data_IF_450170369458
#
_entry.id   IF_450170369458
#
_cell.length_a   1.000
_cell.length_b   1.000
_cell.length_c   1.000
_cell.angle_alpha   90.00
_cell.angle_beta   90.00
_cell.angle_gamma   90.00
#
_symmetry.space_group_name_H-M   'P 1'
#
loop_
_entity.id
_entity.type
_entity.pdbx_description
1 polymer ?
#
# COMPACT_ATOMS: atom_id res chain seq x y z
N UNK A 1 5.86 -8.40 12.60
CA UNK A 1 4.87 -8.24 11.67
C UNK A 1 5.85 -8.12 10.51
N UNK A 2 4.97 -9.32 9.44
CA UNK A 2 5.61 -9.33 8.13
C UNK A 2 5.54 -8.43 7.06
N UNK A 3 6.70 -7.79 6.56
CA UNK A 3 6.68 -6.63 5.95
C UNK A 3 7.23 -7.39 4.61
N UNK A 4 7.02 -6.50 3.24
CA UNK A 4 7.30 -6.78 2.00
C UNK A 4 8.84 -5.68 2.02
N UNK A 5 9.08 -5.14 2.63
CA UNK A 5 10.02 -4.14 2.94
C UNK A 5 11.29 -4.57 3.44
N UNK A 6 12.08 -4.12 3.17
CA UNK A 6 13.58 -3.98 4.15
C UNK A 6 13.13 -3.34 5.08
N UNK A 7 13.82 -4.04 6.23
CA UNK A 7 13.74 -2.87 7.69
C UNK A 7 14.86 -1.69 7.64
N UNK A 8 15.68 -1.26 6.75
CA UNK A 8 16.31 -0.58 6.61
C UNK A 8 15.80 0.23 5.92
N UNK A 9 14.36 0.07 4.89
CA UNK A 9 14.05 1.24 4.14
C UNK A 9 12.35 1.70 4.66
N UNK A 10 12.25 0.68 5.18
CA UNK A 10 10.44 1.63 6.19
C UNK A 10 10.62 1.20 7.81
N UNK A 11 10.83 1.61 8.82
CA UNK A 11 9.87 1.76 9.99
C UNK A 11 8.33 1.62 10.24
N UNK A 12 7.95 0.62 9.88
CA UNK A 12 6.80 0.45 10.58
C UNK A 12 6.04 1.32 12.28
N UNK A 13 5.49 2.04 12.02
CA UNK A 13 5.15 2.49 12.99
C UNK A 13 3.56 2.44 13.43
N UNK A 14 3.21 0.58 13.39
CA UNK A 14 1.88 0.04 13.17
C UNK A 14 1.88 -0.93 14.76
N UNK A 15 0.67 -1.46 15.12
CA UNK A 15 0.83 -2.34 16.00
C UNK A 15 0.24 -3.69 15.11
N UNK A 16 0.95 -4.68 15.32
CA UNK A 16 0.83 -5.93 15.00
C UNK A 16 -0.43 -6.26 15.30
N UNK A 17 -1.68 -7.06 14.61
CA UNK A 17 -2.92 -7.12 14.43
C UNK A 17 -3.14 -8.77 14.09
N UNK A 18 -2.01 -8.89 13.59
CA UNK A 18 -2.10 -10.68 12.71
C UNK A 18 -3.03 -11.70 14.21
N UNK A 19 -3.45 -12.17 13.44
CA UNK A 19 -4.57 -13.19 13.78
C UNK A 19 -5.80 -12.54 14.45
N UNK A 20 -5.76 -11.62 15.41
CA UNK A 20 -6.62 -10.61 16.19
C UNK A 20 -8.30 -10.38 15.14
N UNK A 21 -7.79 -10.60 13.86
CA UNK A 21 -8.76 -10.21 13.10
C UNK A 21 -8.87 -11.13 11.99
N UNK A 22 -10.06 -11.70 11.57
CA UNK A 22 -10.35 -12.74 10.77
C UNK A 22 -10.73 -12.11 9.50
N UNK A 23 -9.78 -12.39 8.63
CA UNK A 23 -10.63 -11.76 6.83
C UNK A 23 -12.07 -12.73 6.64
N UNK A 24 -12.90 -11.67 6.06
CA UNK A 24 -14.30 -11.46 5.89
C UNK A 24 -14.51 -11.59 4.32
N UNK A 25 -15.48 -12.31 3.45
CA UNK A 25 -15.96 -12.42 2.97
C UNK A 25 -16.60 -10.98 2.03
N UNK A 26 -16.52 -10.79 0.77
CA UNK A 26 -17.11 -9.37 0.62
C UNK A 26 -18.98 -9.09 0.71
N UNK A 27 -19.76 -10.31 0.82
CA UNK A 27 -20.88 -10.10 1.05
C UNK A 27 -21.26 -9.55 2.79
N UNK A 28 -20.69 -10.36 3.47
CA UNK A 28 -20.32 -10.25 5.02
C UNK A 28 -19.56 -8.86 4.93
N UNK A 29 -18.97 -8.35 4.54
CA UNK A 29 -18.62 -7.07 4.89
C UNK A 29 -19.53 -6.11 4.33
N UNK A 30 -19.94 -5.86 3.51
CA UNK A 30 -21.29 -5.32 3.17
C UNK A 30 -22.39 -5.06 3.90
N UNK A 31 -22.68 -6.06 4.44
CA UNK A 31 -23.77 -6.48 5.56
C UNK A 31 -23.52 -5.54 6.76
N UNK A 32 -22.52 -5.64 7.23
CA UNK A 32 -21.68 -4.81 8.48
C UNK A 32 -21.99 -3.73 7.95
N UNK A 33 -20.96 -3.29 6.75
CA UNK A 33 -20.91 -1.70 6.38
C UNK A 33 -22.19 -1.46 6.26
N UNK A 34 -23.59 -1.93 6.03
CA UNK A 34 -25.01 -1.56 5.71
C UNK A 34 -25.30 -1.53 7.20
N UNK A 35 -24.82 -2.42 8.26
CA UNK A 35 -25.22 -1.73 10.00
C UNK A 35 -24.51 -0.55 10.82
N UNK A 36 -23.72 -0.15 9.49
CA UNK A 36 -22.76 1.11 9.99
C UNK A 36 -21.24 0.81 10.87
N UNK A 37 -20.98 -0.58 10.51
CA UNK A 37 -19.78 -0.89 10.75
C UNK A 37 -18.91 -0.10 10.00
N UNK A 38 -17.62 0.23 10.41
CA UNK A 38 -16.72 0.76 9.04
C UNK A 38 -15.82 0.27 8.13
N UNK A 39 -15.62 0.41 7.55
CA UNK A 39 -14.67 -0.80 6.67
C UNK A 39 -13.54 -0.63 6.92
N UNK A 40 -12.68 0.02 7.53
CA UNK A 40 -11.37 -0.11 8.07
C UNK A 40 -11.59 -1.21 9.43
N UNK A 41 -12.14 -1.51 10.25
CA UNK A 41 -12.13 -2.37 10.84
C UNK A 41 -12.21 -3.96 10.60
N UNK A 42 -12.65 -4.19 9.30
CA UNK A 42 -12.68 -5.53 8.78
C UNK A 42 -11.66 -5.83 7.49
N UNK A 43 -11.25 -6.74 7.54
CA UNK A 43 -10.23 -7.42 6.73
C UNK A 43 -10.78 -7.75 5.66
N UNK A 44 -10.57 -7.51 4.53
CA UNK A 44 -11.32 -8.53 3.12
C UNK A 44 -10.42 -9.42 3.22
N UNK A 45 -11.10 -10.67 2.65
CA UNK A 45 -10.97 -12.07 1.98
C UNK A 45 -10.06 -11.89 0.69
N UNK A 46 -8.76 -11.79 0.97
CA UNK A 46 -8.36 -11.46 -0.45
C UNK A 46 -7.95 -12.95 -1.67
N UNK A 47 -8.44 -12.61 -2.64
CA UNK A 47 -8.18 -14.13 -3.83
C UNK A 47 -7.40 -13.19 -4.62
N UNK A 48 -6.81 -14.59 -5.23
CA UNK A 48 -5.72 -15.00 -6.03
C UNK A 48 -6.28 -13.94 -7.18
N UNK A 49 -5.38 -13.08 -7.29
CA UNK A 49 -5.62 -12.24 -8.94
C UNK A 49 -6.12 -13.51 -10.14
N UNK A 50 -7.04 -13.63 -11.03
CA UNK A 50 -6.82 -14.10 -12.23
C UNK A 50 -5.59 -13.97 -13.23
N UNK A 51 -5.19 -14.37 -14.21
CA UNK A 51 -4.11 -14.83 -15.35
C UNK A 51 -4.73 -13.28 -15.80
N UNK A 52 -5.81 -12.99 -16.36
CA UNK A 52 -6.23 -11.83 -17.23
C UNK A 52 -5.49 -10.61 -16.33
N UNK A 53 -5.97 -10.67 -14.93
CA UNK A 53 -5.55 -9.63 -14.26
C UNK A 53 -4.08 -9.38 -14.32
N UNK A 54 -3.37 -10.61 -14.35
CA UNK A 54 -1.94 -10.62 -14.04
C UNK A 54 -1.16 -9.64 -15.38
N UNK A 55 -1.68 -10.49 -16.49
CA UNK A 55 -1.38 -9.64 -17.78
C UNK A 55 -1.71 -8.32 -18.30
N UNK A 56 -3.13 -7.46 -17.26
CA UNK A 56 -3.12 -6.29 -17.53
C UNK A 56 -1.99 -5.56 -16.62
N UNK A 57 -1.33 -6.32 -15.31
CA UNK A 57 -0.50 -4.91 -14.47
C UNK A 57 0.39 -5.50 -14.74
N UNK A 58 1.18 -6.55 -15.98
CA UNK A 58 2.44 -6.41 -16.56
C UNK A 58 2.45 -5.65 -17.71
N UNK A 59 1.02 -5.88 -18.15
CA UNK A 59 1.25 -4.52 -19.52
C UNK A 59 1.15 -2.86 -18.92
N UNK A 60 0.27 -2.75 -17.84
CA UNK A 60 0.63 -1.57 -17.35
C UNK A 60 1.83 -1.00 -16.50
N UNK A 61 2.83 -2.22 -15.99
CA UNK A 61 4.33 -1.73 -15.54
C UNK A 61 4.91 -1.76 -16.98
N UNK A 62 4.91 -1.94 -17.93
CA UNK A 62 5.50 -1.80 -18.93
C UNK A 62 5.69 -0.43 -19.53
N UNK A 63 4.51 -0.22 -19.77
CA UNK A 63 4.23 1.49 -20.16
C UNK A 63 3.98 2.12 -19.41
N UNK A 64 4.01 2.14 -18.05
CA UNK A 64 3.87 3.23 -16.48
C UNK A 64 5.25 2.90 -15.86
N UNK A 65 5.82 2.10 -15.82
CA UNK A 65 7.16 2.62 -14.53
C UNK A 65 7.86 3.23 -15.09
N UNK A 66 8.74 3.30 -16.34
CA UNK A 66 9.21 4.54 -16.44
C UNK A 66 8.87 6.13 -16.19
N UNK A 67 7.38 6.56 -16.82
CA UNK A 67 6.87 7.68 -16.03
C UNK A 67 6.91 7.83 -15.10
N UNK A 68 6.48 6.88 -14.35
CA UNK A 68 6.49 6.40 -12.46
C UNK A 68 8.00 6.74 -12.31
N UNK A 69 8.54 6.27 -12.85
CA UNK A 69 10.21 6.14 -11.76
C UNK A 69 10.57 7.67 -12.03
N UNK A 70 10.68 8.02 -13.40
CA UNK A 70 11.09 9.66 -13.39
C UNK A 70 10.29 10.93 -12.47
N UNK A 71 8.65 10.30 -12.23
CA UNK A 71 7.99 11.33 -11.37
C UNK A 71 8.49 11.58 -10.39
N UNK A 72 8.30 10.24 -9.64
CA UNK A 72 8.98 9.64 -8.05
C UNK A 72 10.60 11.00 -7.72
N UNK A 73 11.43 10.24 -9.05
CA UNK A 73 12.64 11.07 -8.80
C UNK A 73 12.95 12.31 -8.74
N UNK A 74 12.10 12.99 -9.82
CA UNK A 74 11.64 14.66 -9.46
C UNK A 74 11.54 14.51 -8.38
N UNK A 75 10.43 14.68 -7.64
CA UNK A 75 10.12 14.73 -6.55
C UNK A 75 11.22 14.44 -5.21
N UNK A 76 11.52 13.56 -5.62
CA UNK A 76 12.88 13.07 -4.23
C UNK A 76 14.23 14.11 -4.48
N UNK A 77 14.36 14.18 -5.64
CA UNK A 77 15.19 15.40 -6.15
C UNK A 77 14.99 16.51 -5.55
N UNK A 78 13.62 17.11 -5.73
CA UNK A 78 13.16 18.66 -5.08
C UNK A 78 13.26 18.77 -3.73
N UNK A 79 12.61 17.36 -2.77
CA UNK A 79 12.78 17.39 -1.27
C UNK A 79 14.20 17.23 -1.07
N UNK A 80 15.46 16.61 -1.43
CA UNK A 80 16.94 16.61 -1.77
C UNK A 80 17.41 18.15 -1.19
N UNK A 81 17.00 18.63 -2.74
CA UNK A 81 17.61 20.13 -3.05
C UNK A 81 17.08 21.51 -1.77
N UNK A 82 15.93 20.56 -1.05
CA UNK A 82 15.21 21.78 -0.28
C UNK A 82 15.72 21.42 1.44
N UNK A 83 15.84 20.25 1.51
CA UNK A 83 15.36 19.47 2.82
C UNK A 83 16.93 18.81 3.49
N UNK A 84 17.65 18.73 2.57
CA UNK A 84 19.04 17.87 2.47
C UNK A 84 18.94 16.78 2.80
N UNK A 85 19.54 15.86 3.84
CA UNK A 85 20.12 14.72 4.38
C UNK A 85 19.32 14.93 5.54
N UNK A 86 18.77 15.56 6.40
CA UNK A 86 17.98 15.58 7.89
C UNK A 86 16.53 15.48 7.21
N UNK A 87 16.19 14.65 6.59
CA UNK A 87 14.85 14.87 5.96
C UNK A 87 13.73 13.64 6.92
N UNK A 88 13.09 13.53 7.18
CA UNK A 88 12.23 12.52 7.64
C UNK A 88 11.07 11.98 6.62
N UNK A 89 10.41 10.94 5.96
CA UNK A 89 9.43 11.00 5.22
C UNK A 89 8.43 10.14 5.88
N UNK A 90 7.10 10.61 6.04
CA UNK A 90 5.66 10.00 6.63
C UNK A 90 5.15 8.99 6.06
N UNK A 91 4.61 7.88 5.42
CA UNK A 91 3.67 7.54 4.62
C UNK A 91 2.37 6.80 5.33
N UNK A 92 1.33 7.04 4.83
CA UNK A 92 0.29 7.06 5.46
C UNK A 92 -0.31 5.28 5.03
N UNK A 93 0.03 4.26 5.63
CA UNK A 93 -0.56 3.20 5.36
C UNK A 93 -1.86 3.26 4.74
N UNK A 94 -2.18 2.41 3.77
CA UNK A 94 -1.57 1.39 2.83
C UNK A 94 -0.92 1.86 1.26
N UNK A 95 -1.83 2.59 1.18
CA UNK A 95 -1.37 3.16 -0.37
C UNK A 95 -0.26 4.55 -0.57
N UNK A 96 -0.03 4.76 0.56
CA UNK A 96 1.11 5.98 0.68
C UNK A 96 2.32 4.84 0.90
N UNK A 97 2.66 4.31 1.27
CA UNK A 97 4.09 3.56 1.69
C UNK A 97 4.48 3.09 0.46
N UNK A 98 4.52 2.56 -0.62
CA UNK A 98 4.92 2.38 -1.60
C UNK A 98 5.57 3.61 -2.73
N UNK A 99 5.52 4.88 -2.45
CA UNK A 99 5.38 6.07 -2.94
C UNK A 99 6.66 6.86 -1.90
N UNK A 100 6.34 7.12 -0.61
CA UNK A 100 6.97 7.32 0.09
C UNK A 100 8.07 6.61 0.81
#
# INVERSE_FOLDING_TARGET
>A
MRSTFLSDDVELLLKDISGMVVPLPTEEREKRIQSGIHYCEMLPLEYRPSSMYITIYEKALEVFSKSTAEAVGRVSQKIWNKMGRNVVIISLARAGTPVG
#
